data_IF_969002781565
#
_entry.id   IF_969002781565
#
_cell.length_a   1.000
_cell.length_b   1.000
_cell.length_c   1.000
_cell.angle_alpha   90.00
_cell.angle_beta   90.00
_cell.angle_gamma   90.00
#
_symmetry.space_group_name_H-M   'P 1'
#
loop_
_entity.id
_entity.type
_entity.pdbx_description
1 polymer ?
#
# COMPACT_ATOMS: atom_id res chain seq x y z
N UNK A 1 15.39 -11.71 1.44
CA UNK A 1 17.02 -11.98 1.38
C UNK A 1 17.19 -11.88 3.15
N UNK A 2 18.42 -12.36 3.48
CA UNK A 2 19.02 -12.44 4.63
C UNK A 2 19.00 -11.13 5.49
N UNK A 3 19.08 -10.28 6.54
CA UNK A 3 19.16 -9.22 6.99
C UNK A 3 20.72 -8.47 6.39
N UNK A 4 21.73 -9.18 6.50
CA UNK A 4 22.87 -9.12 6.52
C UNK A 4 23.44 -8.86 4.89
N UNK A 5 22.26 -9.46 3.84
CA UNK A 5 22.64 -9.33 2.28
C UNK A 5 21.63 -8.25 2.23
N UNK A 6 20.68 -7.88 2.52
CA UNK A 6 19.92 -6.57 2.93
C UNK A 6 21.00 -5.34 2.76
N UNK A 7 21.83 -5.77 4.10
CA UNK A 7 22.88 -4.09 4.14
C UNK A 7 23.63 -4.11 3.40
N UNK A 8 24.20 -5.79 2.62
CA UNK A 8 25.68 -5.43 1.56
C UNK A 8 24.77 -4.78 0.43
N UNK A 9 23.66 -4.94 0.22
CA UNK A 9 22.74 -4.47 -1.14
C UNK A 9 22.60 -2.56 -0.84
N UNK A 10 22.34 -2.40 -0.02
CA UNK A 10 22.09 -0.95 0.97
C UNK A 10 23.49 -0.47 0.35
N UNK A 11 24.49 -0.90 1.10
CA UNK A 11 25.89 -0.60 1.47
C UNK A 11 26.49 -0.04 -0.39
N UNK A 12 25.92 -1.24 -1.12
CA UNK A 12 26.39 -1.12 -2.57
C UNK A 12 26.20 -0.31 -2.64
N UNK A 13 24.85 0.42 -2.92
CA UNK A 13 23.67 1.27 -3.60
C UNK A 13 24.61 2.79 -3.28
N UNK A 14 24.34 2.91 -2.06
CA UNK A 14 25.39 4.10 -1.48
C UNK A 14 26.35 4.65 -1.93
N UNK A 15 27.67 3.25 -1.98
CA UNK A 15 28.99 3.51 -2.39
C UNK A 15 28.94 3.80 -3.89
N UNK A 16 28.45 3.18 -5.00
CA UNK A 16 26.98 3.33 -6.21
C UNK A 16 27.27 4.81 -6.55
N UNK A 17 26.25 5.33 -5.85
CA UNK A 17 25.41 6.44 -6.28
C UNK A 17 26.39 7.71 -5.36
N UNK A 18 27.28 7.56 -4.49
CA UNK A 18 28.13 8.66 -3.84
C UNK A 18 29.43 8.98 -5.27
N UNK A 19 29.60 7.08 -5.65
CA UNK A 19 31.06 7.08 -6.38
C UNK A 19 30.90 7.82 -7.86
N UNK A 20 29.61 7.46 -8.28
CA UNK A 20 29.33 8.36 -9.86
C UNK A 20 28.71 10.07 -9.59
N UNK A 21 28.22 10.73 -8.46
CA UNK A 21 28.25 11.97 -7.93
C UNK A 21 29.98 12.63 -7.70
N UNK A 22 31.03 11.97 -8.10
CA UNK A 22 32.50 11.94 -7.57
C UNK A 22 32.99 12.15 -6.01
N UNK A 23 32.56 11.64 -5.19
CA UNK A 23 32.13 11.89 -3.75
C UNK A 23 32.68 10.56 -3.21
N UNK A 24 33.86 11.20 -2.66
CA UNK A 24 34.84 9.87 -1.80
C UNK A 24 34.19 9.77 0.07
N UNK A 25 33.69 8.50 -0.35
CA UNK A 25 32.69 7.94 1.02
C UNK A 25 33.76 6.99 1.82
N UNK A 26 34.29 7.10 3.07
CA UNK A 26 34.68 5.77 3.32
C UNK A 26 33.77 4.59 4.14
N UNK A 27 34.16 3.49 3.46
CA UNK A 27 32.81 2.26 3.53
C UNK A 27 32.24 2.22 5.26
N UNK A 28 33.07 2.14 6.03
CA UNK A 28 32.88 2.65 7.65
C UNK A 28 32.44 3.28 8.07
N UNK A 29 32.14 4.90 7.52
CA UNK A 29 31.23 5.64 7.50
C UNK A 29 30.13 5.66 6.82
N UNK A 30 29.63 4.75 5.78
CA UNK A 30 28.60 4.46 5.15
C UNK A 30 27.26 3.12 5.85
N UNK A 31 28.25 2.19 6.09
CA UNK A 31 27.94 1.12 7.05
C UNK A 31 26.79 1.34 7.45
N UNK A 32 26.66 2.40 9.09
CA UNK A 32 25.85 2.40 9.55
C UNK A 32 24.67 3.08 9.31
N UNK A 33 24.88 4.26 7.92
CA UNK A 33 23.71 4.39 7.24
C UNK A 33 23.03 3.58 6.78
N UNK A 34 23.54 2.26 6.16
CA UNK A 34 23.13 1.19 5.25
C UNK A 34 22.00 0.23 6.66
N UNK A 35 22.96 0.48 7.90
CA UNK A 35 22.19 -0.45 8.38
C UNK A 35 21.29 0.43 9.36
N UNK A 36 21.00 1.65 9.24
CA UNK A 36 19.59 2.46 9.64
C UNK A 36 18.43 2.61 8.79
N UNK A 37 18.73 2.60 7.71
CA UNK A 37 18.11 2.13 6.24
C UNK A 37 17.28 0.75 6.49
N UNK A 38 18.54 -0.32 6.64
CA UNK A 38 17.68 -1.88 6.58
C UNK A 38 16.91 -2.20 7.72
N UNK A 39 17.32 -1.17 9.02
CA UNK A 39 16.59 -1.95 10.28
C UNK A 39 14.91 -1.29 10.04
N UNK A 40 14.78 0.20 9.72
CA UNK A 40 13.75 0.65 9.61
C UNK A 40 12.78 -0.33 8.90
N UNK A 41 13.17 -0.76 7.74
CA UNK A 41 12.20 -1.27 6.59
C UNK A 41 11.87 -2.50 6.66
N UNK A 42 12.88 -2.89 8.12
CA UNK A 42 12.58 -4.54 8.50
C UNK A 42 11.45 -4.75 9.79
N UNK A 43 10.78 -4.19 9.95
CA UNK A 43 9.72 -3.81 10.98
C UNK A 43 8.95 -4.89 10.35
N UNK A 44 8.13 -5.85 12.20
CA UNK A 44 7.07 -6.37 11.70
C UNK A 44 5.98 -6.23 10.92
N UNK A 45 5.96 -4.87 10.77
CA UNK A 45 4.80 -4.24 9.94
C UNK A 45 4.73 -4.39 8.53
N UNK A 46 5.97 -4.02 8.01
CA UNK A 46 6.39 -4.10 6.40
C UNK A 46 6.27 -5.15 5.67
N UNK A 47 5.77 -5.06 4.84
CA UNK A 47 4.90 -5.90 4.29
C UNK A 47 5.43 -5.71 2.61
N UNK A 48 4.84 -4.45 2.28
CA UNK A 48 5.13 -3.79 0.84
C UNK A 48 6.64 -3.08 1.30
N UNK A 49 6.65 -2.01 1.97
CA UNK A 49 7.65 -1.01 1.90
C UNK A 49 8.72 -1.83 2.60
N UNK A 50 9.42 -2.52 2.07
CA UNK A 50 10.74 -3.21 2.38
C UNK A 50 11.94 -2.85 1.71
N UNK A 51 13.11 -3.39 2.24
CA UNK A 51 14.58 -3.32 1.04
C UNK A 51 13.91 -3.63 0.04
N UNK A 52 13.62 -4.58 -0.41
CA UNK A 52 13.51 -5.14 -1.84
C UNK A 52 12.77 -3.45 -2.90
N UNK A 53 11.43 -3.78 -1.75
CA UNK A 53 11.03 -2.30 -2.53
C UNK A 53 11.83 -0.69 -2.92
N UNK A 54 12.97 -0.34 -1.88
CA UNK A 54 13.40 0.71 -2.24
C UNK A 54 14.55 -0.01 -3.12
N UNK A 55 15.27 -0.74 -3.37
CA UNK A 55 15.87 -1.24 -4.30
C UNK A 55 15.30 -0.86 -5.74
N UNK A 56 13.94 -1.59 -5.89
CA UNK A 56 13.59 -1.41 -7.17
C UNK A 56 12.59 -0.12 -7.88
N UNK A 57 12.41 0.58 -6.70
CA UNK A 57 12.18 2.12 -7.24
C UNK A 57 13.69 2.92 -6.97
N UNK A 58 14.57 2.58 -6.47
CA UNK A 58 15.89 3.30 -6.89
C UNK A 58 16.43 3.19 -8.51
N UNK A 59 16.20 1.84 -8.91
CA UNK A 59 16.56 1.61 -10.31
C UNK A 59 18.03 1.34 -10.26
N UNK A 60 18.77 1.78 -11.76
CA UNK A 60 20.20 1.49 -11.46
C UNK A 60 20.97 2.55 -12.30
N UNK A 61 20.38 3.85 -12.53
CA UNK A 61 21.30 4.48 -13.89
C UNK A 61 21.08 6.26 -13.48
N UNK A 62 20.62 6.48 -12.46
CA UNK A 62 20.96 7.69 -11.63
C UNK A 62 21.00 7.63 -10.06
N UNK A 63 22.21 8.24 -10.02
CA UNK A 63 22.80 8.29 -8.58
C UNK A 63 21.88 8.72 -7.55
N UNK A 64 21.35 10.14 -7.75
CA UNK A 64 19.95 10.93 -7.03
C UNK A 64 19.14 10.27 -6.84
N UNK A 65 18.29 9.50 -7.96
CA UNK A 65 17.24 8.73 -8.43
C UNK A 65 17.23 7.79 -6.88
N UNK A 66 18.58 6.79 -6.95
CA UNK A 66 18.89 5.49 -6.02
C UNK A 66 18.55 6.75 -4.58
N UNK A 67 19.75 6.91 -4.19
CA UNK A 67 19.53 7.92 -3.22
C UNK A 67 18.27 8.35 -2.73
N UNK A 68 17.19 8.83 -3.24
CA UNK A 68 16.04 9.24 -2.61
C UNK A 68 14.96 8.38 -2.59
N UNK A 69 15.56 7.31 -3.09
CA UNK A 69 14.78 5.99 -3.19
C UNK A 69 15.30 5.57 -1.55
N UNK A 70 16.41 4.86 -1.58
CA UNK A 70 17.07 4.54 -0.26
C UNK A 70 16.22 5.15 1.12
N UNK A 71 15.91 6.38 0.91
CA UNK A 71 15.46 7.11 1.86
C UNK A 71 13.30 7.16 2.00
N UNK A 72 13.02 7.62 1.07
CA UNK A 72 12.13 8.10 0.96
C UNK A 72 10.98 7.47 1.75
N UNK A 73 10.85 6.07 2.01
CA UNK A 73 10.07 5.35 3.18
C UNK A 73 10.65 5.04 4.55
N UNK A 74 11.84 4.98 5.18
CA UNK A 74 12.11 4.80 6.42
C UNK A 74 11.72 5.58 7.77
N UNK A 75 10.68 6.44 6.96
CA UNK A 75 9.57 6.61 7.95
C UNK A 75 8.31 6.19 8.04
N UNK A 76 7.44 5.62 8.51
CA UNK A 76 6.21 5.13 8.51
C UNK A 76 5.23 4.95 9.32
N UNK A 77 4.84 6.06 9.78
CA UNK A 77 4.53 6.38 11.32
C UNK A 77 2.78 5.29 11.31
N UNK A 78 2.52 5.34 10.78
CA UNK A 78 0.86 4.71 10.65
C UNK A 78 1.32 3.14 10.76
N UNK A 79 2.01 2.30 9.78
CA UNK A 79 2.36 1.22 9.91
C UNK A 79 3.33 0.79 10.80
N UNK A 80 4.53 1.24 11.15
CA UNK A 80 5.27 1.23 12.41
C UNK A 80 4.39 1.56 13.56
N UNK A 81 3.63 2.14 14.11
CA UNK A 81 2.87 2.17 14.39
C UNK A 81 3.91 3.40 15.70
N UNK A 82 4.30 4.40 15.33
CA UNK A 82 5.28 5.15 15.86
C UNK A 82 6.99 5.63 14.69
N UNK A 83 7.78 6.32 15.51
CA UNK A 83 8.91 7.01 14.66
C UNK A 83 9.87 5.85 15.53
N UNK A 84 10.46 4.67 14.57
CA UNK A 84 11.56 3.92 15.26
C UNK A 84 12.70 4.85 15.79
N UNK A 85 13.36 4.16 16.72
CA UNK A 85 14.44 4.93 17.94
C UNK A 85 15.63 5.34 17.14
N UNK A 86 15.83 4.64 16.75
CA UNK A 86 17.25 5.22 15.66
C UNK A 86 17.34 6.28 14.61
N UNK A 87 15.64 6.65 14.43
CA UNK A 87 15.65 7.60 13.64
C UNK A 87 15.00 8.96 14.29
N UNK A 88 14.42 8.86 16.06
CA UNK A 88 14.43 9.66 16.70
C UNK A 88 15.10 10.94 16.62
N UNK A 89 16.16 10.85 17.05
CA UNK A 89 17.76 11.56 16.82
C UNK A 89 17.23 12.84 15.78
N UNK A 90 16.86 12.45 14.92
CA UNK A 90 16.79 13.20 13.77
C UNK A 90 15.81 14.20 13.56
N UNK A 91 14.58 13.57 14.12
CA UNK A 91 12.91 14.13 14.03
C UNK A 91 12.72 14.90 15.02
N UNK A 92 13.43 14.82 16.97
CA UNK A 92 12.93 14.90 17.77
C UNK A 92 12.67 16.64 17.92
N UNK A 93 13.87 16.99 17.38
CA UNK A 93 14.31 18.99 17.52
C UNK A 93 13.50 19.31 16.39
N UNK A 94 12.96 18.64 15.43
CA UNK A 94 11.69 19.63 14.76
C UNK A 94 10.17 18.97 14.78
N UNK A 95 9.98 18.10 15.25
CA UNK A 95 8.60 17.54 15.69
C UNK A 95 8.27 17.08 16.78
N UNK A 96 7.19 17.58 16.99
CA UNK A 96 6.40 17.27 18.09
C UNK A 96 5.09 16.38 18.32
N UNK A 97 4.54 15.60 19.23
CA UNK A 97 3.56 14.68 19.20
C UNK A 97 2.56 16.41 19.76
N UNK A 98 1.81 16.21 19.25
CA UNK A 98 0.08 16.58 19.77
C UNK A 98 -0.97 16.07 19.97
N UNK A 99 -1.15 15.30 20.67
CA UNK A 99 -2.17 13.93 21.33
C UNK A 99 -1.75 13.06 20.36
N UNK A 100 -2.50 12.70 18.56
CA UNK A 100 -2.23 11.72 18.25
C UNK A 100 -1.53 12.34 16.83
N UNK A 101 -1.67 13.38 16.96
CA UNK A 101 -0.69 14.31 15.40
C UNK A 101 0.72 14.57 15.51
N UNK A 102 1.71 14.60 14.86
CA UNK A 102 2.92 14.86 14.37
C UNK A 102 2.34 16.62 14.63
N UNK A 103 3.59 17.41 14.53
CA UNK A 103 3.44 18.76 14.61
C UNK A 103 5.10 19.02 13.97
N UNK A 104 5.35 20.07 13.09
CA UNK A 104 6.40 20.77 13.05
C UNK A 104 6.22 21.58 14.00
N UNK A 105 7.59 21.75 15.17
CA UNK A 105 7.23 22.77 16.29
C UNK A 105 7.74 24.28 15.69
N UNK A 106 6.79 25.18 16.63
CA UNK A 106 6.90 26.47 16.07
C UNK A 106 8.50 27.22 16.05
N UNK A 107 8.45 27.89 14.89
CA UNK A 107 9.64 28.76 14.62
C UNK A 107 10.55 29.32 15.64
N UNK A 108 10.08 29.10 16.65
CA UNK A 108 11.08 29.72 18.28
C UNK A 108 11.42 28.60 18.57
N UNK A 109 10.98 27.35 18.16
CA UNK A 109 11.77 26.11 19.19
C UNK A 109 12.75 25.46 18.61
N UNK A 110 12.51 25.70 17.01
CA UNK A 110 13.41 25.51 16.17
C UNK A 110 14.90 25.55 16.17
N UNK A 111 15.46 25.01 16.02
CA UNK A 111 17.23 25.15 15.68
C UNK A 111 16.99 26.53 14.83
N UNK A 112 18.09 27.78 14.91
CA UNK A 112 18.50 28.73 14.52
C UNK A 112 19.63 28.04 13.41
N UNK A 113 19.29 28.51 11.96
CA UNK A 113 20.33 28.55 10.90
C UNK A 113 20.38 26.85 10.51
N UNK A 114 19.28 26.24 10.61
CA UNK A 114 19.40 25.02 9.90
C UNK A 114 18.65 25.03 8.52
N UNK A 115 19.78 25.32 7.42
CA UNK A 115 19.73 25.83 6.04
C UNK A 115 18.69 24.12 5.72
N UNK A 116 19.62 22.88 5.94
CA UNK A 116 18.33 21.73 5.66
C UNK A 116 16.96 21.75 5.40
N UNK A 117 16.52 22.15 6.73
CA UNK A 117 15.62 21.51 7.28
C UNK A 117 14.67 23.17 6.44
N UNK A 118 14.98 24.64 6.66
CA UNK A 118 14.67 25.57 5.92
C UNK A 118 14.42 25.14 4.38
N UNK A 119 15.69 24.46 3.83
CA UNK A 119 15.11 23.56 2.08
C UNK A 119 13.97 22.69 2.29
N UNK A 120 14.23 22.07 2.81
CA UNK A 120 12.72 20.86 3.09
C UNK A 120 11.92 21.36 3.20
N UNK A 121 11.67 22.30 4.37
CA UNK A 121 10.02 22.85 4.32
C UNK A 121 9.74 23.56 3.29
N UNK A 122 10.33 24.59 2.48
CA UNK A 122 10.10 25.19 1.21
C UNK A 122 10.11 24.49 -0.15
N UNK A 123 10.90 23.07 -0.21
CA UNK A 123 10.90 22.37 -1.47
C UNK A 123 9.28 21.51 -0.84
N UNK A 124 8.40 20.94 0.04
CA UNK A 124 7.38 20.74 0.74
C UNK A 124 6.53 21.39 0.55
N UNK A 125 6.19 22.83 0.85
CA UNK A 125 5.42 23.84 1.36
C UNK A 125 5.12 23.47 2.54
N UNK A 126 5.80 23.11 3.41
CA UNK A 126 5.58 23.37 4.86
C UNK A 126 5.90 24.51 5.95
N UNK A 127 5.11 24.83 6.69
CA UNK A 127 5.39 25.85 7.41
C UNK A 127 5.89 25.44 9.31
N UNK A 128 6.70 26.10 9.67
CA UNK A 128 6.51 25.37 11.58
C UNK A 128 5.39 25.72 12.03
N UNK A 129 4.86 24.89 12.83
CA UNK A 129 3.85 25.13 13.69
C UNK A 129 2.69 24.09 13.43
N UNK A 130 2.69 23.56 11.41
CA UNK A 130 1.85 22.90 11.18
C UNK A 130 1.39 21.56 11.82
N UNK A 131 0.52 21.19 11.84
CA UNK A 131 -0.15 19.95 12.07
C UNK A 131 0.21 19.02 10.72
N UNK A 132 1.00 17.80 10.84
CA UNK A 132 1.30 16.59 10.11
C UNK A 132 -0.19 15.79 9.65
N UNK A 133 -0.55 16.04 8.17
CA UNK A 133 -1.48 14.38 8.10
C UNK A 133 -0.65 13.00 7.28
N UNK A 134 -1.05 12.62 7.57
CA UNK A 134 -0.75 10.95 7.13
C UNK A 134 -1.25 10.85 5.37
N UNK A 135 -1.88 11.68 4.66
CA UNK A 135 -2.21 11.42 3.68
C UNK A 135 -1.66 12.83 2.92
N UNK A 136 -1.06 13.63 3.81
CA UNK A 136 -0.71 15.05 3.29
C UNK A 136 1.09 14.85 2.88
N UNK A 137 1.86 14.14 2.65
CA UNK A 137 3.49 13.84 2.72
C UNK A 137 4.11 13.70 3.93
N UNK A 138 3.28 12.85 4.96
CA UNK A 138 4.30 13.33 6.23
C UNK A 138 5.10 12.29 6.56
N UNK A 139 4.82 11.31 5.98
CA UNK A 139 6.00 10.28 5.87
C UNK A 139 7.27 10.45 5.22
N UNK A 140 7.07 11.00 3.80
CA UNK A 140 7.85 11.83 2.96
C UNK A 140 8.91 12.70 3.40
N UNK A 141 8.02 13.75 4.04
CA UNK A 141 9.21 14.97 4.89
C UNK A 141 9.41 14.27 6.49
N UNK A 142 9.34 13.74 6.87
CA UNK A 142 10.21 12.85 7.92
C UNK A 142 11.38 11.82 7.13
N UNK A 143 11.14 11.05 6.23
CA UNK A 143 11.89 10.63 5.19
C UNK A 143 13.04 11.71 5.09
N UNK A 144 13.02 12.51 4.33
CA UNK A 144 13.45 13.62 3.64
C UNK A 144 14.56 14.39 5.03
N UNK A 145 13.82 14.69 6.02
CA UNK A 145 14.24 15.53 7.30
C UNK A 145 15.87 14.35 7.36
N UNK A 146 15.29 12.90 7.68
CA UNK A 146 16.70 12.10 8.03
C UNK A 146 17.62 11.61 6.72
N UNK A 147 16.99 11.76 6.02
CA UNK A 147 17.75 11.57 4.45
C UNK A 147 19.25 13.15 4.73
N UNK A 148 18.12 14.13 4.63
CA UNK A 148 19.24 15.02 4.56
C UNK A 148 20.56 15.14 6.15
N UNK A 149 19.60 15.08 7.25
CA UNK A 149 20.85 15.15 8.52
C UNK A 149 21.96 13.66 8.41
N UNK A 150 21.14 12.83 7.98
CA UNK A 150 22.57 11.75 7.80
C UNK A 150 23.76 12.19 6.62
N UNK A 151 23.00 12.57 5.36
CA UNK A 151 24.14 12.68 4.01
C UNK A 151 24.68 13.85 3.74
N UNK A 152 24.54 14.71 4.52
CA UNK A 152 25.11 16.35 4.90
C UNK A 152 26.50 15.64 5.05
N UNK A 153 27.36 15.11 5.26
CA UNK A 153 28.65 15.20 5.92
C UNK A 153 29.25 15.25 4.36
N UNK A 154 28.29 14.45 2.83
CA UNK A 154 29.12 13.64 2.24
C UNK A 154 28.13 14.64 0.68
N UNK A 155 26.97 14.93 0.74
CA UNK A 155 26.44 16.10 -0.07
C UNK A 155 26.13 17.42 0.11
N UNK A 156 26.73 18.22 -0.48
CA UNK A 156 25.92 19.40 -0.71
C UNK A 156 24.49 19.55 -0.69
N UNK A 157 24.18 20.77 -0.44
CA UNK A 157 22.74 21.25 -0.06
C UNK A 157 22.15 21.64 -1.61
N UNK A 158 23.32 21.63 -2.45
CA UNK A 158 22.97 22.00 -4.28
C UNK A 158 22.24 20.05 -4.66
N UNK A 159 22.91 19.16 -3.89
CA UNK A 159 23.20 17.75 -4.35
C UNK A 159 21.58 17.48 -3.39
N UNK A 160 21.44 17.63 -2.00
CA UNK A 160 20.66 17.43 -1.17
C UNK A 160 18.92 17.85 -1.98
N UNK A 161 19.00 19.11 -2.19
CA UNK A 161 17.92 19.63 -2.93
C UNK A 161 17.47 18.66 -4.05
N UNK A 162 18.55 18.16 -5.11
CA UNK A 162 17.35 17.23 -5.86
C UNK A 162 16.84 16.11 -5.01
N UNK A 163 17.98 15.43 -4.35
CA UNK A 163 17.19 14.68 -3.53
C UNK A 163 15.47 14.17 -2.65
N UNK A 164 15.97 15.80 -2.29
CA UNK A 164 14.84 16.08 -1.27
C UNK A 164 13.60 16.26 -2.36
N UNK A 165 13.81 16.71 -3.66
CA UNK A 165 13.01 16.96 -4.70
C UNK A 165 11.98 15.60 -5.07
N UNK A 166 13.24 14.59 -4.80
CA UNK A 166 12.84 13.50 -5.37
C UNK A 166 11.69 12.81 -4.79
N UNK A 167 12.53 12.60 -3.34
CA UNK A 167 11.21 12.40 -2.22
C UNK A 167 10.35 13.04 -1.98
N UNK A 168 9.81 14.16 -2.23
CA UNK A 168 8.35 15.37 -2.47
C UNK A 168 7.81 14.54 -3.18
N UNK A 169 8.32 14.41 -4.50
CA UNK A 169 7.40 13.78 -5.93
C UNK A 169 6.95 12.22 -5.39
N UNK A 170 7.42 11.23 -4.36
CA UNK A 170 6.74 10.01 -4.01
C UNK A 170 5.01 10.22 -3.31
N UNK A 171 5.27 11.77 -2.79
CA UNK A 171 3.68 11.78 -2.45
C UNK A 171 2.58 11.77 -2.99
N UNK A 172 1.95 10.53 -2.89
CA UNK A 172 1.34 10.43 -4.23
C UNK A 172 -0.19 10.57 -4.38
N UNK A 173 -0.67 10.66 -5.70
CA UNK A 173 -2.36 10.87 -5.85
C UNK A 173 -2.37 12.25 -5.86
N UNK A 174 -1.54 13.22 -5.81
CA UNK A 174 -1.81 14.52 -5.80
C UNK A 174 -2.71 15.21 -6.89
N UNK A 175 -3.88 16.15 -6.55
CA UNK A 175 -4.39 16.67 -7.58
C UNK A 175 -3.93 17.90 -7.91
N UNK A 176 -4.11 18.35 -9.03
CA UNK A 176 -3.82 20.02 -9.36
C UNK A 176 -3.96 21.08 -7.99
N UNK A 177 -3.29 22.14 -7.92
CA UNK A 177 -3.79 22.90 -6.62
C UNK A 177 -4.66 24.31 -7.16
N UNK A 178 -5.05 24.93 -6.13
CA UNK A 178 -5.84 25.85 -6.51
C UNK A 178 -5.38 26.81 -7.36
N UNK A 179 -4.34 26.26 -8.39
CA UNK A 179 -3.38 27.94 -9.16
C UNK A 179 -3.50 26.74 -10.74
N UNK A 180 -4.02 25.48 -10.67
CA UNK A 180 -4.16 24.60 -11.71
C UNK A 180 -2.65 24.23 -12.28
N UNK A 181 -1.68 24.12 -11.32
CA UNK A 181 -0.41 23.51 -11.54
C UNK A 181 -0.99 21.89 -10.78
N UNK A 182 0.00 20.87 -11.36
CA UNK A 182 0.30 19.86 -10.99
C UNK A 182 1.71 19.77 -10.03
N UNK A 183 1.67 18.78 -9.90
CA UNK A 183 2.46 18.58 -8.33
C UNK A 183 4.03 18.84 -8.87
N UNK A 184 4.31 17.86 -10.24
CA UNK A 184 5.96 18.34 -10.57
C UNK A 184 5.82 20.15 -11.03
N UNK A 185 4.92 20.52 -11.58
CA UNK A 185 5.10 21.97 -11.89
C UNK A 185 5.48 22.83 -10.82
N UNK A 186 4.27 22.56 -9.37
CA UNK A 186 4.89 23.38 -8.46
C UNK A 186 5.89 23.04 -7.84
N UNK A 187 5.94 21.60 -7.63
CA UNK A 187 7.31 21.29 -7.40
C UNK A 187 8.75 22.40 -8.29
N UNK A 188 8.54 22.18 -9.44
CA UNK A 188 9.72 23.15 -10.09
C UNK A 188 9.61 24.49 -9.51
N UNK A 189 8.61 25.00 -9.82
CA UNK A 189 8.40 26.14 -9.12
C UNK A 189 9.23 26.56 -7.66
N UNK A 190 8.89 25.09 -6.63
CA UNK A 190 9.63 25.55 -5.50
C UNK A 190 11.19 25.64 -5.50
N UNK A 191 11.33 24.64 -6.59
CA UNK A 191 12.79 24.44 -6.43
C UNK A 191 13.96 25.39 -7.38
N UNK A 192 12.78 26.11 -7.97
CA UNK A 192 13.75 27.58 -8.97
C UNK A 192 13.67 28.49 -7.37
N UNK A 193 12.50 29.06 -6.39
CA UNK A 193 12.67 29.47 -5.53
C UNK A 193 13.82 29.08 -4.51
N UNK A 194 13.61 27.93 -4.41
CA UNK A 194 14.97 27.03 -3.37
C UNK A 194 16.12 27.32 -3.97
N UNK A 195 16.56 27.35 -5.17
CA UNK A 195 17.59 27.51 -5.71
C UNK A 195 18.42 28.66 -5.84
N UNK A 196 17.40 30.14 -5.86
CA UNK A 196 17.85 31.20 -5.47
C UNK A 196 18.16 31.44 -3.86
N UNK A 197 17.59 31.15 -2.98
CA UNK A 197 17.25 31.75 -1.92
C UNK A 197 18.70 31.06 -1.19
N UNK A 198 18.90 29.91 -1.31
CA UNK A 198 19.68 28.69 -0.78
C UNK A 198 21.03 29.24 -1.64
N UNK A 199 20.80 29.70 -2.45
CA UNK A 199 22.30 29.74 -3.77
C UNK A 199 23.09 28.59 -4.12
N UNK A 200 22.63 27.59 -3.99
CA UNK A 200 22.17 25.73 -4.75
C UNK A 200 23.08 26.55 -6.50
N UNK A 201 22.64 27.35 -7.20
CA UNK A 201 23.91 27.74 -8.23
C UNK A 201 22.89 26.84 -9.63
N UNK A 202 21.94 25.69 -8.91
CA UNK A 202 20.92 25.19 -10.16
C UNK A 202 20.70 26.42 -11.54
N UNK A 203 21.43 25.81 -12.46
CA UNK A 203 20.50 26.72 -13.85
C UNK A 203 19.27 26.31 -14.11
N UNK A 204 18.36 26.48 -14.83
CA UNK A 204 16.77 25.95 -15.44
C UNK A 204 17.04 24.64 -16.31
N UNK A 205 17.93 24.25 -17.46
CA UNK A 205 18.22 23.25 -17.09
C UNK A 205 18.33 21.70 -16.27
N UNK A 206 19.01 22.54 -15.48
CA UNK A 206 19.47 21.59 -14.32
C UNK A 206 18.37 21.66 -12.95
N UNK A 207 17.36 22.02 -13.15
CA UNK A 207 16.16 22.50 -12.22
C UNK A 207 14.87 21.58 -12.89
N UNK A 208 15.05 21.58 -14.20
CA UNK A 208 14.26 21.07 -14.79
C UNK A 208 14.46 19.10 -14.92
N UNK A 209 15.76 18.98 -14.78
CA UNK A 209 16.03 17.57 -14.69
C UNK A 209 15.98 17.01 -13.30
N UNK A 210 16.29 17.87 -12.42
CA UNK A 210 16.06 17.51 -11.06
C UNK A 210 14.05 17.11 -10.83
N UNK A 211 13.80 18.16 -11.80
CA UNK A 211 12.05 17.49 -11.40
C UNK A 211 11.87 16.42 -12.31
N UNK A 212 12.47 15.95 -13.41
CA UNK A 212 12.23 14.95 -14.35
C UNK A 212 12.54 13.34 -13.70
N UNK A 213 13.92 13.51 -12.91
CA UNK A 213 14.57 12.80 -11.82
C UNK A 213 13.23 12.22 -10.99
N UNK A 214 12.75 13.02 -10.58
CA UNK A 214 11.35 13.22 -9.57
C UNK A 214 10.28 12.40 -9.83
N UNK A 215 9.92 12.51 -11.36
CA UNK A 215 9.30 12.22 -11.87
C UNK A 215 8.95 10.55 -11.97
N UNK A 216 10.65 10.16 -12.44
CA UNK A 216 10.98 8.88 -12.83
C UNK A 216 10.74 8.28 -11.89
N UNK A 217 11.01 8.52 -10.32
CA UNK A 217 11.48 7.75 -9.50
C UNK A 217 9.78 7.62 -8.86
N UNK A 218 9.05 8.69 -8.51
CA UNK A 218 7.49 8.54 -8.54
C UNK A 218 6.76 7.81 -8.81
N UNK A 219 7.02 8.04 -10.31
CA UNK A 219 6.50 6.78 -11.32
C UNK A 219 6.95 4.98 -11.21
N UNK A 220 7.90 5.12 -10.33
CA UNK A 220 8.53 3.91 -10.33
C UNK A 220 7.91 3.55 -9.01
N UNK A 221 7.99 4.29 -8.09
CA UNK A 221 6.97 3.82 -6.79
C UNK A 221 6.02 3.72 -7.16
N UNK A 222 5.28 4.35 -8.09
CA UNK A 222 3.02 3.78 -8.15
C UNK A 222 3.34 3.18 -9.15
N UNK A 223 4.38 2.64 -9.16
CA UNK A 223 4.33 1.69 -10.90
C UNK A 223 3.44 0.37 -10.92
N UNK A 224 3.22 -0.37 -10.04
CA UNK A 224 2.58 -1.99 -9.77
C UNK A 224 0.94 -0.90 -10.28
N UNK A 225 0.68 0.04 -10.03
CA UNK A 225 -0.84 0.60 -11.02
C UNK A 225 -0.88 0.24 -12.62
N UNK A 226 0.46 0.17 -13.29
CA UNK A 226 0.85 0.26 -14.46
C UNK A 226 0.83 -1.61 -15.23
N UNK A 227 0.87 -2.32 -14.08
CA UNK A 227 1.33 -3.66 -14.49
C UNK A 227 -0.05 -4.52 -15.06
N UNK A 228 0.59 -6.12 -14.92
CA UNK A 228 -0.65 -6.69 -14.91
C UNK A 228 -1.45 -6.45 -13.79
N UNK A 229 -2.90 -6.75 -14.21
CA UNK A 229 -4.17 -7.22 -13.43
C UNK A 229 -3.62 -8.06 -11.78
N UNK A 230 -3.03 -8.65 -12.38
CA UNK A 230 -2.47 -9.97 -11.06
C UNK A 230 -1.06 -9.42 -10.52
N UNK A 231 -0.49 -9.04 -10.59
CA UNK A 231 0.77 -8.08 -9.78
C UNK A 231 -0.22 -6.87 -9.48
N UNK A 232 -0.76 -5.91 -10.03
CA UNK A 232 -1.54 -4.99 -9.09
C UNK A 232 -2.41 -5.48 -8.05
N UNK A 233 -3.02 -6.58 -7.72
CA UNK A 233 -3.58 -7.28 -6.76
C UNK A 233 -2.81 -7.75 -5.91
N UNK A 234 -1.67 -8.74 -6.39
CA UNK A 234 -0.49 -8.87 -5.08
C UNK A 234 0.19 -8.09 -4.60
N UNK A 235 0.20 -6.27 -5.10
CA UNK A 235 0.40 -5.48 -4.26
C UNK A 235 -0.55 -4.63 -3.61
N UNK A 236 -1.90 -5.15 -4.04
CA UNK A 236 -2.92 -4.68 -3.25
C UNK A 236 -2.84 -5.38 -1.79
N UNK A 237 -2.55 -6.64 -1.96
CA UNK A 237 -2.72 -7.30 -1.06
C UNK A 237 -1.33 -7.33 -0.03
N UNK A 238 -0.41 -7.04 -0.61
CA UNK A 238 0.74 -7.13 0.45
C UNK A 238 0.53 -5.52 1.20
N UNK A 239 0.09 -4.32 1.13
CA UNK A 239 -0.38 -3.96 1.80
C UNK A 239 -1.72 -3.89 3.26
N UNK A 240 -2.21 -5.07 2.96
CA UNK A 240 -3.48 -5.07 3.60
C UNK A 240 -2.67 -5.79 5.04
N UNK A 241 -1.62 -6.12 5.06
CA UNK A 241 -1.32 -6.45 7.23
C UNK A 241 -0.56 -5.21 7.46
N UNK A 242 0.15 -4.49 6.65
CA UNK A 242 0.47 -3.08 7.09
C UNK A 242 -0.42 -2.53 7.67
N UNK A 243 -1.40 -2.15 7.31
CA UNK A 243 -2.76 -1.40 7.95
C UNK A 243 -3.70 -1.88 8.58
N UNK A 244 -3.61 -3.66 8.89
CA UNK A 244 -4.43 -4.28 9.55
C UNK A 244 -3.99 -5.33 10.30
N UNK A 245 -3.95 -4.96 11.76
CA UNK A 245 -3.08 -5.67 12.38
C UNK A 245 -2.91 -7.52 12.60
N UNK A 246 -5.08 -7.57 12.64
CA UNK A 246 -5.37 -8.64 12.52
C UNK A 246 -5.01 -10.14 11.97
N UNK A 247 -4.12 -9.76 10.65
CA UNK A 247 -3.57 -10.72 9.49
C UNK A 247 -2.55 -11.14 10.42
N UNK A 248 -1.82 -10.77 11.54
CA UNK A 248 -0.96 -11.19 11.92
C UNK A 248 -0.97 -12.61 12.86
N UNK A 249 -2.22 -12.66 13.11
CA UNK A 249 -3.07 -14.33 13.65
C UNK A 249 -3.86 -14.89 12.18
N UNK A 250 -3.12 -15.29 11.15
CA UNK A 250 -4.15 -15.87 9.59
C UNK A 250 -5.31 -16.89 10.61
N UNK A 251 -5.37 -17.29 12.14
CA UNK A 251 -6.49 -18.57 12.22
C UNK A 251 -7.48 -17.56 13.85
N UNK A 252 -7.49 -16.48 13.87
CA UNK A 252 -7.82 -15.58 14.74
C UNK A 252 -8.76 -14.71 14.54
N UNK A 253 -8.31 -13.86 12.96
CA UNK A 253 -9.12 -13.11 12.83
C UNK A 253 -10.56 -13.07 12.25
N UNK A 254 -11.80 -12.23 13.10
CA UNK A 254 -13.05 -12.42 12.76
C UNK A 254 -13.71 -12.41 11.36
N UNK A 255 -15.22 -12.49 10.56
CA UNK A 255 -15.28 -12.23 9.37
C UNK A 255 -15.36 -10.49 9.09
N UNK A 256 -16.33 -10.03 9.91
CA UNK A 256 -16.00 -8.52 10.29
C UNK A 256 -14.29 -7.84 10.14
N UNK A 257 -13.54 -8.28 10.90
CA UNK A 257 -11.69 -7.89 10.99
C UNK A 257 -11.56 -7.83 9.16
N UNK A 258 -11.68 -8.96 8.54
CA UNK A 258 -11.12 -9.13 7.01
C UNK A 258 -11.85 -8.67 6.48
N UNK A 259 -13.59 -8.13 6.53
CA UNK A 259 -13.89 -7.62 5.54
C UNK A 259 -13.93 -5.85 5.55
N UNK A 260 -13.71 -5.46 7.33
CA UNK A 260 -13.02 -3.79 7.01
C UNK A 260 -12.13 -3.79 6.77
N UNK A 261 -11.08 -4.80 6.80
CA UNK A 261 -9.37 -4.62 5.86
C UNK A 261 -9.83 -4.38 4.60
N UNK A 262 -10.88 -5.27 3.82
CA UNK A 262 -11.10 -4.78 2.19
C UNK A 262 -12.10 -3.84 2.09
N UNK A 263 -13.09 -3.27 3.17
CA UNK A 263 -13.70 -2.35 2.95
C UNK A 263 -12.96 -1.00 3.03
N UNK A 264 -11.92 -0.91 3.43
CA UNK A 264 -10.83 0.29 3.48
C UNK A 264 -9.94 0.14 2.37
N UNK A 265 -9.56 -0.69 1.54
CA UNK A 265 -9.07 -0.84 0.36
C UNK A 265 -9.86 -0.63 -0.84
N UNK A 266 -10.94 -1.65 -0.71
CA UNK A 266 -11.94 -1.03 -1.50
C UNK A 266 -12.13 0.74 -1.50
N UNK A 267 -12.65 1.77 -0.52
CA UNK A 267 -12.64 2.74 -0.50
C UNK A 267 -11.47 3.77 -0.94
N UNK A 268 -10.17 3.21 -0.89
CA UNK A 268 -8.99 3.78 -1.50
C UNK A 268 -8.98 3.79 -3.06
N UNK A 269 -9.23 2.62 -3.39
CA UNK A 269 -9.11 2.47 -4.84
C UNK A 269 -10.27 3.19 -5.15
N UNK A 270 -11.71 3.10 -4.95
CA UNK A 270 -12.86 4.13 -5.59
C UNK A 270 -12.51 5.71 -5.21
N UNK A 271 -11.09 6.17 -4.70
CA UNK A 271 -10.96 7.66 -4.55
C UNK A 271 -10.37 8.02 -5.65
N UNK A 272 -9.53 6.77 -5.85
CA UNK A 272 -8.22 7.12 -7.07
C UNK A 272 -8.97 7.47 -8.48
N UNK A 273 -8.55 8.76 -9.15
CA UNK A 273 -8.41 8.81 -10.76
C UNK A 273 -7.20 8.33 -11.16
N UNK A 274 -7.35 7.92 -12.30
CA UNK A 274 -6.31 7.02 -13.03
C UNK A 274 -5.26 8.46 -13.55
N UNK A 275 -5.60 9.42 -14.16
CA UNK A 275 -4.80 10.35 -14.45
C UNK A 275 -4.12 11.22 -13.00
N UNK A 276 -3.99 10.81 -12.13
CA UNK A 276 -3.04 11.33 -11.03
C UNK A 276 -2.33 9.78 -10.51
N UNK A 277 -2.57 8.88 -10.57
CA UNK A 277 -1.57 7.77 -10.50
C UNK A 277 0.28 8.31 -10.54
N UNK A 278 0.10 8.28 -12.18
CA UNK A 278 1.16 8.45 -13.47
C UNK A 278 1.58 10.02 -13.70
N UNK A 279 2.89 10.40 -13.26
CA UNK A 279 3.20 11.62 -13.78
C UNK A 279 3.66 12.09 -14.82
N UNK A 280 3.52 13.11 -15.37
CA UNK A 280 4.26 13.62 -16.56
C UNK A 280 4.87 14.80 -16.38
N UNK A 281 5.91 15.34 -16.77
CA UNK A 281 6.39 16.96 -16.85
C UNK A 281 7.97 16.65 -17.64
N UNK A 282 7.79 17.47 -18.63
CA UNK A 282 8.82 18.11 -19.72
C UNK A 282 8.93 17.18 -20.38
N UNK A 283 8.13 16.04 -21.03
CA UNK A 283 8.57 15.48 -21.59
C UNK A 283 8.83 13.59 -21.07
N UNK A 284 8.97 13.78 -19.87
CA UNK A 284 8.83 12.37 -19.23
C UNK A 284 7.71 12.15 -18.38
N UNK A 285 7.28 10.98 -19.13
CA UNK A 285 7.77 9.76 -19.48
C UNK A 285 6.97 10.26 -20.99
N UNK A 286 7.68 10.01 -21.68
CA UNK A 286 6.76 10.34 -23.49
C UNK A 286 5.50 10.50 -23.83
N UNK A 287 4.44 11.04 -24.23
CA UNK A 287 2.66 11.04 -24.28
C UNK A 287 2.66 9.40 -24.80
N UNK A 288 3.26 8.53 -25.67
CA UNK A 288 2.67 7.21 -25.70
C UNK A 288 2.81 6.34 -24.70
N UNK A 289 4.22 6.34 -23.92
CA UNK A 289 4.22 5.61 -22.37
C UNK A 289 3.42 6.07 -21.46
N UNK A 290 3.31 7.70 -21.49
CA UNK A 290 2.23 7.76 -20.42
C UNK A 290 0.89 7.23 -20.82
N UNK A 291 0.52 7.94 -21.76
CA UNK A 291 -1.02 7.14 -21.76
C UNK A 291 -1.51 6.08 -22.23
N UNK A 292 -0.07 5.04 -21.94
CA UNK A 292 -0.41 3.29 -21.95
C UNK A 292 -0.53 3.08 -20.38
N UNK A 293 0.39 3.82 -19.61
CA UNK A 293 0.26 3.83 -18.21
C UNK A 293 -0.89 4.22 -17.57
N UNK A 294 -1.43 5.48 -17.88
CA UNK A 294 -2.56 5.47 -17.60
C UNK A 294 -3.82 5.05 -18.03
N UNK A 295 -4.09 4.40 -19.13
CA UNK A 295 -4.79 3.32 -19.80
C UNK A 295 -5.04 2.07 -18.60
N UNK A 296 -3.26 1.48 -18.80
CA UNK A 296 -3.20 0.45 -18.18
C UNK A 296 -3.53 0.63 -16.48
N UNK A 297 -3.89 1.50 -15.74
CA UNK A 297 -4.34 1.92 -14.27
C UNK A 297 -5.11 1.84 -14.30
N UNK A 298 -5.84 2.61 -14.98
CA UNK A 298 -7.45 2.31 -15.46
C UNK A 298 -8.58 1.56 -15.34
N UNK A 299 -7.60 0.37 -16.37
CA UNK A 299 -8.29 -0.94 -16.31
C UNK A 299 -8.22 -1.62 -15.12
N UNK A 300 -6.37 -1.47 -14.32
CA UNK A 300 -6.55 -1.83 -13.30
C UNK A 300 -7.49 -1.92 -12.17
N UNK A 301 -7.70 -0.60 -11.76
CA UNK A 301 -8.51 0.27 -10.83
C UNK A 301 -9.96 -0.38 -11.20
N UNK A 302 -10.42 -0.81 -12.68
CA UNK A 302 -11.98 -1.34 -12.49
C UNK A 302 -11.61 -3.06 -12.63
N UNK A 303 -10.48 -3.83 -12.68
CA UNK A 303 -10.55 -4.58 -12.03
C UNK A 303 -10.86 -4.71 -10.74
N UNK A 304 -9.44 -4.04 -10.29
CA UNK A 304 -9.29 -4.44 -8.86
C UNK A 304 -10.60 -3.78 -7.86
N UNK A 305 -11.55 -2.97 -8.30
CA UNK A 305 -13.05 -2.57 -7.93
C UNK A 305 -14.02 -3.42 -7.99
N UNK A 306 -14.10 -4.50 -9.15
CA UNK A 306 -15.09 -5.02 -9.37
C UNK A 306 -14.79 -6.45 -8.51
N UNK A 307 -12.80 -6.95 -8.22
CA UNK A 307 -12.58 -7.95 -7.34
C UNK A 307 -13.35 -7.36 -6.08
N UNK A 308 -12.60 -6.38 -5.47
CA UNK A 308 -13.13 -6.43 -4.26
C UNK A 308 -14.61 -6.62 -3.91
N UNK A 309 -15.29 -5.72 -4.38
CA UNK A 309 -16.54 -5.42 -4.19
C UNK A 309 -17.44 -7.12 -4.72
N UNK A 310 -16.96 -7.47 -5.39
CA UNK A 310 -17.15 -9.34 -5.29
C UNK A 310 -16.99 -10.21 -3.77
N UNK A 311 -15.53 -9.96 -3.94
CA UNK A 311 -15.11 -10.26 -2.71
C UNK A 311 -16.19 -9.97 -1.04
N UNK A 312 -16.51 -8.39 -1.09
CA UNK A 312 -17.24 -7.73 0.07
C UNK A 312 -18.60 -8.44 -0.07
N UNK A 313 -19.12 -8.72 -1.03
CA UNK A 313 -20.77 -8.98 -0.94
C UNK A 313 -21.03 -10.47 -0.51
N UNK A 314 -19.79 -11.05 -1.01
CA UNK A 314 -19.43 -12.47 0.00
C UNK A 314 -19.06 -12.56 1.28
N UNK A 315 -18.15 -11.64 1.60
CA UNK A 315 -18.05 -11.06 3.27
C UNK A 315 -19.09 -10.72 4.28
N UNK A 316 -20.19 -9.84 3.42
CA UNK A 316 -21.40 -10.05 3.77
C UNK A 316 -22.27 -10.81 4.30
N UNK A 317 -22.58 -11.73 3.58
CA UNK A 317 -22.98 -13.00 3.26
C UNK A 317 -22.42 -13.93 4.41
N UNK A 318 -21.30 -13.97 4.47
CA UNK A 318 -20.75 -14.73 5.70
C UNK A 318 -20.68 -13.91 7.16
N UNK A 319 -20.27 -12.82 7.15
CA UNK A 319 -20.64 -12.13 8.63
C UNK A 319 -22.05 -12.02 9.05
N UNK A 320 -23.33 -12.03 8.01
CA UNK A 320 -24.05 -11.73 8.38
C UNK A 320 -24.92 -13.24 8.76
N UNK A 321 -24.30 -14.72 8.23
CA UNK A 321 -24.60 -15.76 8.50
C UNK A 321 -23.61 -16.23 9.95
N UNK A 322 -22.75 -15.09 10.02
CA UNK A 322 -21.88 -15.70 11.05
C UNK A 322 -22.88 -14.85 12.63
N UNK A 323 -23.52 -13.88 12.55
CA UNK A 323 -23.80 -13.34 13.37
C UNK A 323 -25.23 -14.32 14.07
N UNK A 324 -25.74 -15.23 13.50
CA UNK A 324 -26.51 -16.34 14.11
C UNK A 324 -25.59 -17.46 14.93
N UNK A 325 -24.81 -17.31 14.80
CA UNK A 325 -23.73 -18.00 15.79
C UNK A 325 -23.11 -17.44 16.94
N UNK A 326 -23.01 -15.62 17.22
CA UNK A 326 -22.32 -14.79 17.83
C UNK A 326 -21.39 -13.40 16.56
N UNK A 327 -21.23 -12.54 17.67
CA UNK A 327 -20.96 -11.45 16.86
C UNK A 327 -19.58 -11.07 16.54
N UNK A 328 -18.59 -11.97 16.66
CA UNK A 328 -17.32 -12.17 16.60
C UNK A 328 -16.49 -13.45 16.02
N UNK A 329 -17.10 -14.04 15.35
CA UNK A 329 -16.64 -15.37 14.86
C UNK A 329 -15.60 -15.30 13.85
N UNK A 330 -14.53 -16.18 14.40
CA UNK A 330 -13.25 -16.38 13.70
C UNK A 330 -13.66 -17.14 12.51
N UNK A 331 -13.07 -16.29 11.14
CA UNK A 331 -13.19 -17.01 9.78
C UNK A 331 -13.78 -18.18 9.62
N UNK A 332 -12.09 -18.74 9.70
CA UNK A 332 -11.56 -20.28 9.69
C UNK A 332 -12.88 -21.03 10.56
N UNK A 333 -13.92 -20.59 11.51
CA UNK A 333 -15.02 -21.33 12.14
C UNK A 333 -16.05 -21.23 11.09
N UNK A 334 -16.15 -20.42 9.86
CA UNK A 334 -16.94 -20.20 8.83
C UNK A 334 -16.57 -21.03 7.63
N UNK A 335 -15.28 -20.83 7.16
CA UNK A 335 -14.52 -21.10 6.02
C UNK A 335 -13.84 -22.95 5.81
N UNK A 336 -13.60 -23.23 7.04
CA UNK A 336 -12.46 -23.75 7.60
C UNK A 336 -10.88 -23.26 7.15
N UNK A 337 -9.80 -24.19 8.07
CA UNK A 337 -8.71 -23.71 8.43
C UNK A 337 -7.97 -23.41 6.54
N UNK A 338 -6.82 -22.55 6.30
CA UNK A 338 -5.88 -22.26 5.65
C UNK A 338 -5.27 -23.72 4.96
N UNK A 339 -4.68 -24.12 4.37
CA UNK A 339 -3.93 -25.34 4.11
C UNK A 339 -2.70 -24.99 4.97
N UNK A 340 -2.60 -26.37 5.65
CA UNK A 340 -1.20 -26.19 6.40
C UNK A 340 -0.45 -27.85 5.65
N UNK A 341 0.81 -27.65 5.52
CA UNK A 341 1.47 -28.86 5.05
C UNK A 341 1.01 -30.22 6.38
N UNK A 342 0.33 -30.97 5.08
CA UNK A 342 0.05 -32.38 6.07
C UNK A 342 -1.22 -32.47 6.22
N UNK A 343 -2.01 -32.14 6.79
CA UNK A 343 -3.50 -32.00 7.45
C UNK A 343 -4.68 -31.67 5.96
N UNK A 344 -5.67 -32.60 6.37
CA UNK A 344 -6.49 -32.20 5.21
C UNK A 344 -7.54 -31.11 5.77
N UNK A 345 -7.41 -29.79 5.01
CA UNK A 345 -8.47 -28.99 5.21
C UNK A 345 -9.83 -29.38 5.35
N UNK A 346 -10.90 -29.61 6.30
CA UNK A 346 -12.55 -29.47 6.00
C UNK A 346 -12.29 -28.02 5.94
N UNK A 347 -12.85 -27.67 4.16
CA UNK A 347 -13.26 -26.01 3.93
C UNK A 347 -14.20 -25.90 3.40
N UNK A 348 -15.16 -25.21 3.31
CA UNK A 348 -16.55 -24.95 3.05
C UNK A 348 -16.48 -24.93 1.15
N UNK A 349 -15.28 -24.79 0.88
CA UNK A 349 -15.41 -24.65 -0.37
C UNK A 349 -15.40 -26.24 -1.21
N UNK A 350 -15.15 -27.33 -0.65
CA UNK A 350 -15.29 -28.20 -0.62
C UNK A 350 -16.43 -28.93 -0.20
N UNK A 351 -17.55 -28.17 0.01
CA UNK A 351 -18.95 -28.80 0.38
C UNK A 351 -19.73 -27.71 -0.46
N UNK A 352 -19.52 -26.99 -1.10
CA UNK A 352 -20.47 -26.43 -2.26
C UNK A 352 -20.61 -27.34 -3.24
N UNK A 353 -21.91 -27.54 -3.93
CA UNK A 353 -22.16 -28.28 -5.22
C UNK A 353 -21.51 -27.14 -6.14
N UNK A 354 -21.66 -28.20 -7.73
CA UNK A 354 -21.18 -27.23 -8.79
C UNK A 354 -22.93 -26.58 -9.12
N UNK A 355 -22.19 -25.23 -9.86
CA UNK A 355 -23.31 -24.60 -9.92
C UNK A 355 -24.37 -25.43 -11.04
N UNK A 356 -25.77 -25.62 -11.20
CA UNK A 356 -26.61 -25.70 -11.76
C UNK A 356 -27.07 -25.14 -13.51
N UNK A 357 -27.08 -23.76 -12.87
CA UNK A 357 -26.62 -22.70 -14.45
C UNK A 357 -25.66 -21.85 -14.00
N UNK A 358 -24.61 -22.04 -14.27
CA UNK A 358 -23.39 -20.71 -14.34
C UNK A 358 -23.32 -19.48 -14.91
N UNK A 359 -23.85 -18.52 -14.28
CA UNK A 359 -23.63 -17.32 -14.95
C UNK A 359 -22.04 -17.10 -15.47
N UNK A 360 -21.86 -16.84 -16.68
CA UNK A 360 -20.97 -16.34 -17.58
C UNK A 360 -20.55 -14.68 -17.20
N UNK A 361 -19.14 -14.09 -16.81
CA UNK A 361 -18.46 -13.81 -16.73
C UNK A 361 -19.16 -12.30 -18.66
N UNK A 362 -19.29 -11.35 -18.58
CA UNK A 362 -19.51 -10.42 -19.67
C UNK A 362 -18.60 -9.20 -19.51
N UNK A 363 -17.57 -9.62 -20.87
CA UNK A 363 -16.51 -8.67 -20.84
C UNK A 363 -14.98 -8.64 -20.71
N UNK A 364 -14.49 -8.08 -21.19
CA UNK A 364 -12.92 -8.42 -20.46
C UNK A 364 -12.63 -8.12 -19.30
N UNK A 365 -13.13 -6.74 -18.26
CA UNK A 365 -13.29 -7.26 -16.85
C UNK A 365 -13.57 -8.17 -16.42
N UNK A 366 -14.44 -8.62 -16.19
CA UNK A 366 -15.54 -9.42 -15.65
C UNK A 366 -14.86 -10.79 -16.00
N UNK A 367 -14.72 -11.32 -17.58
CA UNK A 367 -13.40 -12.35 -17.83
C UNK A 367 -12.12 -12.99 -16.56
N UNK A 368 -11.27 -11.33 -16.55
CA UNK A 368 -10.17 -11.85 -15.93
C UNK A 368 -10.72 -11.27 -14.40
N UNK A 369 -11.48 -10.77 -13.76
CA UNK A 369 -11.68 -10.83 -12.09
C UNK A 369 -12.36 -12.02 -12.23
N UNK A 370 -13.12 -12.91 -12.68
CA UNK A 370 -13.66 -14.09 -12.93
C UNK A 370 -12.52 -15.65 -12.66
N UNK A 371 -11.08 -14.95 -13.70
CA UNK A 371 -10.18 -15.98 -14.11
C UNK A 371 -9.26 -15.84 -12.73
N UNK A 372 -9.11 -14.39 -12.04
CA UNK A 372 -8.88 -14.22 -10.51
C UNK A 372 -8.84 -14.49 -9.33
N UNK A 373 -10.25 -14.63 -9.45
CA UNK A 373 -11.05 -15.16 -8.49
C UNK A 373 -10.76 -16.82 -8.22
N UNK A 374 -10.78 -17.49 -9.51
CA UNK A 374 -10.80 -19.04 -9.45
C UNK A 374 -9.34 -19.06 -9.67
N UNK A 375 -8.60 -19.03 -10.62
CA UNK A 375 -7.35 -19.41 -10.13
C UNK A 375 -6.35 -18.43 -9.55
N UNK A 376 -6.71 -17.30 -9.04
CA UNK A 376 -5.68 -17.06 -8.33
C UNK A 376 -5.16 -15.51 -8.29
N UNK A 377 -4.26 -14.83 -7.48
CA UNK A 377 -3.08 -13.63 -7.68
C UNK A 377 -1.73 -14.54 -8.08
N UNK A 378 -1.10 -13.72 -8.67
CA UNK A 378 0.21 -14.54 -9.04
C UNK A 378 1.28 -14.83 -7.69
N UNK A 379 0.94 -14.23 -6.57
CA UNK A 379 1.47 -14.67 -5.36
C UNK A 379 0.64 -15.20 -4.00
N UNK A 380 1.37 -15.77 -3.18
CA UNK A 380 0.60 -16.33 -1.98
C UNK A 380 0.92 -15.09 -0.68
N UNK A 381 -0.51 -15.57 -0.20
CA UNK A 381 -0.32 -14.59 1.15
C UNK A 381 -0.47 -16.05 2.06
N UNK A 382 0.58 -15.43 3.41
CA UNK A 382 -0.05 -16.18 4.91
C UNK A 382 -1.01 -16.13 5.39
N UNK A 383 -1.89 -15.40 5.33
CA UNK A 383 -3.25 -14.67 6.00
C UNK A 383 -4.78 -15.03 5.21
N UNK A 384 -4.77 -15.35 3.74
CA UNK A 384 -5.29 -15.93 2.91
C UNK A 384 -5.26 -16.31 1.65
N UNK A 385 -6.18 -17.21 1.49
CA UNK A 385 -5.85 -17.56 0.05
C UNK A 385 -5.61 -16.67 -1.41
N UNK A 386 -4.58 -17.45 -1.98
CA UNK A 386 -4.38 -16.66 -3.42
C UNK A 386 -5.70 -16.65 -4.18
N UNK A 387 -6.46 -17.66 -4.40
CA UNK A 387 -8.19 -17.46 -4.88
C UNK A 387 -9.09 -17.29 -4.25
N UNK A 388 -9.68 -17.32 -4.68
CA UNK A 388 -11.52 -16.32 -3.88
C UNK A 388 -12.67 -18.03 -4.17
N UNK A 389 -12.64 -19.02 -3.68
CA UNK A 389 -13.41 -20.16 -3.99
C UNK A 389 -15.63 -19.60 -3.69
N UNK A 390 -15.39 -18.98 -2.60
CA UNK A 390 -16.38 -18.47 -1.86
C UNK A 390 -17.21 -17.48 -3.02
N UNK A 391 -16.14 -16.59 -3.91
CA UNK A 391 -16.47 -15.18 -4.22
C UNK A 391 -17.09 -15.98 -5.98
N UNK A 392 -16.01 -17.07 -6.86
CA UNK A 392 -16.77 -17.90 -7.93
C UNK A 392 -17.86 -18.03 -7.19
N UNK A 393 -17.94 -19.47 -6.20
CA UNK A 393 -19.64 -19.29 -6.31
C UNK A 393 -20.46 -18.50 -6.09
N UNK A 394 -20.53 -17.64 -5.80
CA UNK A 394 -20.90 -16.34 -5.36
C UNK A 394 -21.78 -15.53 -7.28
N UNK A 395 -20.17 -15.79 -7.93
CA UNK A 395 -20.29 -15.15 -9.42
C UNK A 395 -21.16 -16.22 -10.22
N UNK A 396 -20.75 -17.25 -10.35
CA UNK A 396 -21.83 -18.53 -10.86
C UNK A 396 -22.85 -18.32 -10.03
N UNK A 397 -23.55 -17.85 -9.10
CA UNK A 397 -25.00 -18.06 -8.58
C UNK A 397 -25.94 -16.80 -8.73
N UNK A 398 -24.98 -15.92 -8.96
CA UNK A 398 -26.09 -14.04 -9.26
C UNK A 398 -25.09 -13.75 -9.96
N UNK A 399 -23.96 -13.70 -10.74
CA UNK A 399 -23.47 -13.38 -11.86
C UNK A 399 -22.74 -11.55 -10.95
N UNK A 400 -22.14 -10.94 -11.97
CA UNK A 400 -21.56 -10.02 -11.83
C UNK A 400 -22.51 -8.65 -11.72
N UNK A 401 -23.47 -8.42 -12.52
CA UNK A 401 -24.56 -7.97 -12.37
C UNK A 401 -25.46 -8.27 -11.10
N UNK A 402 -25.30 -9.31 -10.73
CA UNK A 402 -26.08 -9.78 -9.02
C UNK A 402 -25.07 -9.29 -7.96
N UNK A 403 -24.05 -9.13 -8.14
CA UNK A 403 -22.76 -8.58 -7.27
C UNK A 403 -23.55 -6.85 -7.33
N UNK A 404 -23.16 -6.55 -8.11
CA UNK A 404 -23.22 -5.00 -8.44
C UNK A 404 -24.76 -4.45 -7.74
N UNK A 405 -25.68 -5.21 -8.10
CA UNK A 405 -27.46 -5.07 -7.06
C UNK A 405 -26.77 -5.36 -5.90
N UNK A 406 -26.39 -6.32 -5.28
CA UNK A 406 -26.21 -6.81 -4.26
C UNK A 406 -24.98 -5.21 -2.86
N UNK A 407 -24.27 -5.33 -3.63
CA UNK A 407 -23.15 -4.21 -2.76
C UNK A 407 -23.56 -3.10 -2.28
N UNK A 408 -24.79 -2.17 -2.97
CA UNK A 408 -25.43 -1.49 -2.14
C UNK A 408 -26.24 -1.86 -0.40
N UNK A 409 -26.91 -3.41 -0.25
CA UNK A 409 -27.36 -3.59 0.56
C UNK A 409 -26.36 -4.04 1.31
N UNK A 410 -25.13 -4.52 0.53
CA UNK A 410 -23.74 -5.25 1.61
C UNK A 410 -23.49 -3.85 2.97
N UNK A 411 -23.38 -2.75 2.02
CA UNK A 411 -22.64 -1.57 2.80
C UNK A 411 -23.90 -1.26 3.65
N UNK A 412 -24.69 -1.53 3.43
CA UNK A 412 -26.35 -0.47 4.32
C UNK A 412 -26.02 -1.77 5.30
N UNK A 413 -25.86 -2.74 5.34
CA UNK A 413 -25.29 -3.79 6.56
C UNK A 413 -24.27 -3.42 7.59
N UNK A 414 -22.66 -3.23 6.36
CA UNK A 414 -21.88 -2.82 7.13
C UNK A 414 -22.15 -1.90 8.08
N UNK A 415 -22.60 -0.35 7.45
CA UNK A 415 -22.90 0.76 7.92
C UNK A 415 -24.12 0.48 9.41
N UNK A 416 -24.46 -0.42 9.53
CA UNK A 416 -25.41 -1.02 10.47
C UNK A 416 -26.70 -0.31 10.17
N UNK A 417 -27.01 0.18 8.81
CA UNK A 417 -28.60 0.56 8.63
C UNK A 417 -29.17 -0.50 8.35
N UNK A 418 -28.80 -1.88 8.27
CA UNK A 418 -29.93 -2.72 7.74
C UNK A 418 -29.25 -3.88 8.65
N UNK A 419 -30.20 -4.49 9.38
CA UNK A 419 -29.86 -5.66 10.40
C UNK A 419 -29.47 -6.89 9.52
N UNK A 420 -28.56 -7.89 10.33
CA UNK A 420 -28.45 -8.97 9.65
C UNK A 420 -29.07 -9.64 8.77
N UNK A 421 -30.26 -9.80 9.52
CA UNK A 421 -31.41 -11.24 8.84
C UNK A 421 -31.87 -10.34 8.21
N UNK A 422 -31.97 -9.36 7.99
CA UNK A 422 -32.94 -8.14 7.21
C UNK A 422 -31.83 -8.33 5.77
N UNK A 423 -31.20 -8.32 5.54
CA UNK A 423 -29.95 -8.89 4.77
C UNK A 423 -30.03 -9.77 4.23
N UNK A 424 -29.79 -10.92 4.78
CA UNK A 424 -30.43 -12.39 4.71
C UNK A 424 -31.29 -12.78 3.90
N UNK A 425 -32.67 -12.05 4.69
CA UNK A 425 -33.89 -12.48 3.96
C UNK A 425 -34.08 -12.32 2.77
N UNK A 426 -33.87 -10.59 2.37
CA UNK A 426 -34.04 -9.80 1.13
C UNK A 426 -32.62 -10.63 -0.23
N UNK A 427 -31.60 -11.22 0.33
CA UNK A 427 -30.82 -11.18 0.07
C UNK A 427 -30.99 -12.53 -1.40
N UNK A 428 -30.09 -12.85 -2.16
CA UNK A 428 -30.00 -14.36 -3.14
C UNK A 428 -30.16 -15.63 -2.33
N UNK A 429 -31.38 -15.97 -2.09
CA UNK A 429 -32.00 -16.83 -0.97
C UNK A 429 -31.02 -18.34 -1.23
N UNK A 430 -31.45 -18.31 -2.72
CA UNK A 430 -30.68 -19.87 -3.53
C UNK A 430 -28.99 -19.91 -3.16
N UNK A 431 -28.52 -19.01 -2.96
CA UNK A 431 -26.94 -18.67 -3.05
C UNK A 431 -26.67 -19.01 -1.12
N UNK A 432 -27.91 -18.43 -0.61
CA UNK A 432 -27.51 -18.45 1.00
C UNK A 432 -28.25 -20.00 1.57
N UNK A 433 -29.17 -20.57 1.42
CA UNK A 433 -29.15 -21.92 1.79
C UNK A 433 -27.98 -22.73 1.30
N UNK A 434 -27.26 -22.43 0.11
CA UNK A 434 -26.31 -23.45 0.36
C UNK A 434 -25.20 -23.26 1.08
N UNK A 435 -25.00 -22.05 1.28
CA UNK A 435 -23.64 -21.58 1.91
C UNK A 435 -23.74 -22.08 3.57
N UNK A 436 -25.37 -21.82 4.34
CA UNK A 436 -25.60 -22.50 5.52
C UNK A 436 -25.72 -23.78 5.56
N UNK A 437 -26.58 -24.42 4.83
CA UNK A 437 -26.06 -26.13 4.64
C UNK A 437 -24.81 -26.00 4.30
N UNK A 438 -23.56 -25.96 3.85
CA UNK A 438 -22.17 -26.33 3.77
C UNK A 438 -21.83 -25.82 5.04
N UNK A 439 -21.91 -24.77 5.69
CA UNK A 439 -21.32 -24.55 6.93
C UNK A 439 -22.23 -25.55 8.19
N UNK A 440 -23.24 -25.37 7.93
CA UNK A 440 -23.58 -26.74 8.70
C UNK A 440 -22.94 -28.04 8.74
N UNK A 441 -23.08 -28.06 7.40
CA UNK A 441 -22.61 -29.95 7.40
C UNK A 441 -20.93 -29.62 7.98
N UNK A 442 -20.17 -28.38 7.84
CA UNK A 442 -19.01 -28.47 8.17
C UNK A 442 -19.11 -28.38 9.96
N UNK A 443 -19.88 -27.54 10.48
CA UNK A 443 -19.76 -28.04 12.43
C UNK A 443 -20.33 -29.45 12.26
N UNK A 444 -21.23 -30.53 11.55
CA UNK A 444 -21.59 -31.32 12.07
C UNK A 444 -19.85 -32.15 11.65
N UNK A 445 -19.06 -32.51 10.78
CA UNK A 445 -17.77 -32.86 11.28
C UNK A 445 -17.21 -32.76 12.15
N UNK A 446 -16.85 -31.41 12.37
CA UNK A 446 -16.06 -30.89 13.80
C UNK A 446 -16.80 -31.36 14.74
N UNK A 447 -18.24 -31.51 14.95
CA UNK A 447 -18.59 -32.76 15.75
C UNK A 447 -18.34 -33.78 15.92
N UNK A 448 -18.18 -34.38 15.03
CA UNK A 448 -17.63 -35.96 14.62
C UNK A 448 -16.37 -36.00 14.86
N UNK A 449 -15.77 -35.35 14.09
CA UNK A 449 -13.83 -35.61 14.77
C UNK A 449 -14.18 -35.25 16.33
N UNK A 450 -14.55 -34.74 17.22
CA UNK A 450 -14.70 -34.45 18.52
C UNK A 450 -15.09 -35.40 19.26
N UNK A 451 -16.13 -35.80 18.71
CA UNK A 451 -17.29 -36.79 19.57
C UNK A 451 -16.93 -38.49 18.89
N UNK A 452 -15.95 -38.77 17.67
CA UNK A 452 -15.25 -39.91 17.56
C UNK A 452 -14.54 -40.52 18.75
N UNK A 453 -14.76 -40.76 19.81
CA UNK A 453 -13.67 -41.82 20.61
C UNK A 453 -13.33 -43.40 20.07
N UNK A 454 -11.95 -42.97 19.28
CA UNK A 454 -11.35 -44.06 19.07
C UNK A 454 -10.00 -43.85 17.75
N UNK A 455 -9.29 -42.22 18.10
CA UNK A 455 -8.36 -42.20 17.06
C UNK A 455 -6.95 -41.81 17.77
N UNK A 456 -6.33 -42.85 18.70
CA UNK A 456 -4.94 -42.57 19.05
C UNK A 456 -4.40 -42.86 17.72
#
# INVERSE_FOLDING_TARGET
>A
MSLEQYRGQCLEKLQWALGLLEIQADAGRLEPVAELIVQTMTGPWRYFHTPDHIFEVGGTDDPIEVLAALFHDIVYVQVDRGIHFNLAVYLTPYIEQDDERLRIREASDLPADDEGLALILDLFNFAPGQVLSPFGGQNELLSAMVAVKVMRPWLSLRLLAQVVACIEATIPFRRVNDQGLTSSEALCARLRTASQRFRLGLGEPEILEAVIRSVRLANRDVGGFGDTSACFLDNTWSLLPETNPHFKNPHSYTAREYRTSLQKTAGFLESLVPSIIFRRFHGEPDEATYNALVARADHNLAVGRLYLWTKLVTMALLEAISHRLGPDVPLTLLLGQLPTAGAPSGRLADLLPPPSRPRSPEGAVEDEVFDLLDKGRSRESTYDLRNSPMSVFLVHAIGFDGIRRELPRAQAFFAGTLAAEAYLKDGPQAAIDILVQGIAELFVRRKQAVTCAGCT
#
